data_IF_205973548303
#
_entry.id   IF_205973548303
#
_cell.length_a   1.000
_cell.length_b   1.000
_cell.length_c   1.000
_cell.angle_alpha   90.00
_cell.angle_beta   90.00
_cell.angle_gamma   90.00
#
_symmetry.space_group_name_H-M   'P 1'
#
loop_
_entity.id
_entity.type
_entity.pdbx_description
1 polymer ?
2 water ?
#
# COMPACT_ATOMS: atom_id res chain seq x y z
N UNK A 4 -3.45 -9.62 21.37
CA UNK A 4 -3.14 -8.68 20.21
C UNK A 4 -2.29 -7.46 20.55
N UNK A 5 -1.03 -7.49 20.19
CA UNK A 5 -0.21 -6.31 20.23
C UNK A 5 -0.73 -5.16 19.36
N UNK A 6 -0.52 -3.96 19.83
CA UNK A 6 -0.94 -2.75 19.15
C UNK A 6 0.21 -2.28 18.27
N UNK A 7 0.00 -2.27 16.95
CA UNK A 7 0.99 -1.68 16.05
C UNK A 7 0.43 -0.48 15.32
N UNK A 8 1.17 0.59 15.28
CA UNK A 8 0.79 1.73 14.43
C UNK A 8 1.61 1.66 13.15
N UNK A 9 0.93 1.52 12.04
CA UNK A 9 1.62 1.48 10.73
C UNK A 9 1.27 2.73 9.90
N UNK A 10 2.27 3.34 9.24
CA UNK A 10 2.10 4.51 8.37
C UNK A 10 2.72 4.12 7.01
N UNK A 11 2.04 4.43 5.88
CA UNK A 11 2.54 3.97 4.56
C UNK A 11 2.38 5.06 3.55
N UNK A 12 3.17 4.99 2.47
CA UNK A 12 2.99 5.92 1.37
C UNK A 12 3.67 5.29 0.17
N UNK A 13 3.10 5.56 -1.01
CA UNK A 13 3.71 5.15 -2.26
C UNK A 13 3.99 6.41 -3.09
N UNK A 14 4.99 6.37 -3.97
CA UNK A 14 5.29 7.51 -4.83
C UNK A 14 5.79 7.00 -6.15
N UNK A 15 5.50 7.71 -7.22
CA UNK A 15 6.01 7.33 -8.54
C UNK A 15 6.42 8.60 -9.39
N UNK A 16 7.62 8.58 -9.96
CA UNK A 16 8.02 9.69 -10.83
C UNK A 16 7.40 9.36 -12.20
N UNK A 17 6.23 9.77 -12.62
CA UNK A 17 5.64 9.25 -13.84
C UNK A 17 4.44 8.38 -13.80
N UNK A 18 3.88 8.25 -14.93
CA UNK A 18 2.77 7.31 -15.04
C UNK A 18 2.81 6.61 -16.35
N UNK A 19 3.52 5.53 -16.45
CA UNK A 19 4.27 4.88 -15.38
C UNK A 19 5.69 5.40 -15.28
N UNK A 20 6.41 5.03 -14.25
CA UNK A 20 7.76 5.48 -14.07
C UNK A 20 8.33 4.77 -12.84
N UNK A 21 9.55 5.08 -12.45
CA UNK A 21 10.16 4.45 -11.28
C UNK A 21 9.39 4.83 -10.05
N UNK A 22 9.18 3.87 -9.18
CA UNK A 22 8.36 4.13 -8.03
C UNK A 22 8.97 3.56 -6.81
N UNK A 23 8.40 3.99 -5.69
CA UNK A 23 8.72 3.40 -4.41
C UNK A 23 7.66 3.49 -3.33
N UNK A 24 7.92 2.77 -2.24
CA UNK A 24 7.05 2.89 -1.09
C UNK A 24 7.91 3.09 0.17
N UNK A 25 7.26 3.67 1.15
CA UNK A 25 7.83 3.87 2.48
C UNK A 25 6.89 3.41 3.55
N UNK A 26 7.41 2.78 4.58
CA UNK A 26 6.58 2.23 5.67
C UNK A 26 7.31 2.58 7.00
N UNK A 27 6.57 3.02 8.01
CA UNK A 27 7.09 3.17 9.38
C UNK A 27 6.14 2.40 10.26
N UNK A 28 6.68 1.58 11.13
CA UNK A 28 5.85 0.82 12.04
C UNK A 28 6.36 1.06 13.45
N UNK A 29 5.46 1.40 14.35
CA UNK A 29 5.79 1.63 15.75
C UNK A 29 5.08 0.64 16.62
N UNK A 30 5.84 0.00 17.53
CA UNK A 30 5.30 -0.96 18.47
C UNK A 30 5.99 -0.63 19.82
N UNK A 31 5.20 -0.18 20.78
CA UNK A 31 5.72 0.28 22.06
C UNK A 31 6.74 1.33 21.82
N UNK A 32 7.90 1.16 22.42
CA UNK A 32 8.91 2.15 22.16
C UNK A 32 9.70 1.91 20.86
N UNK A 33 9.45 0.85 20.12
CA UNK A 33 10.32 0.60 18.98
C UNK A 33 9.77 1.15 17.64
N UNK A 34 10.64 1.35 16.68
CA UNK A 34 10.21 1.87 15.39
C UNK A 34 11.01 1.10 14.38
N UNK A 35 10.35 0.68 13.30
CA UNK A 35 11.00 0.01 12.18
C UNK A 35 10.59 0.77 10.88
N UNK A 36 11.57 1.08 10.04
CA UNK A 36 11.33 1.73 8.77
C UNK A 36 11.57 0.70 7.61
N UNK A 37 10.80 0.76 6.52
CA UNK A 37 10.97 -0.22 5.43
C UNK A 37 10.74 0.62 4.15
N UNK A 38 11.42 0.31 3.07
CA UNK A 38 11.17 1.02 1.80
C UNK A 38 11.66 0.11 0.64
N UNK A 39 11.18 0.32 -0.57
CA UNK A 39 11.77 -0.42 -1.67
C UNK A 39 11.37 0.34 -2.92
N UNK A 40 12.07 0.08 -4.05
CA UNK A 40 11.81 0.75 -5.32
C UNK A 40 11.73 -0.21 -6.48
N UNK A 41 11.05 0.24 -7.55
CA UNK A 41 10.81 -0.56 -8.69
C UNK A 41 11.07 0.26 -9.91
N UNK A 42 11.58 -0.36 -10.95
CA UNK A 42 11.94 0.42 -12.16
C UNK A 42 10.80 0.94 -12.92
N UNK A 43 9.67 0.24 -12.97
CA UNK A 43 8.56 0.74 -13.82
C UNK A 43 7.23 0.30 -13.15
N UNK A 44 6.51 1.26 -12.64
CA UNK A 44 5.29 1.03 -11.96
C UNK A 44 4.44 2.32 -11.98
N UNK A 45 3.40 2.35 -11.13
CA UNK A 45 2.52 3.48 -11.01
C UNK A 45 2.36 3.86 -9.56
N UNK A 46 1.88 5.07 -9.37
CA UNK A 46 1.65 5.57 -8.05
C UNK A 46 0.61 4.67 -7.29
N UNK A 47 -0.41 4.21 -8.00
CA UNK A 47 -1.50 3.44 -7.39
C UNK A 47 -1.00 2.10 -6.93
N UNK A 48 -0.15 1.49 -7.73
CA UNK A 48 0.47 0.17 -7.32
C UNK A 48 1.33 0.35 -6.03
N UNK A 49 2.14 1.40 -6.00
CA UNK A 49 3.00 1.60 -4.79
C UNK A 49 2.13 1.90 -3.54
N UNK A 50 1.04 2.64 -3.71
CA UNK A 50 0.10 2.96 -2.62
C UNK A 50 -0.53 1.70 -2.09
N UNK A 51 -0.78 0.68 -2.93
CA UNK A 51 -1.28 -0.61 -2.41
C UNK A 51 -0.17 -1.50 -1.86
N UNK A 52 1.00 -1.45 -2.49
CA UNK A 52 2.02 -2.42 -2.15
C UNK A 52 2.61 -2.11 -0.68
N UNK A 53 2.63 -0.85 -0.31
CA UNK A 53 3.10 -0.40 1.02
C UNK A 53 2.37 -1.11 2.19
N UNK A 54 1.04 -1.01 2.27
CA UNK A 54 0.35 -1.76 3.31
C UNK A 54 0.45 -3.27 3.14
N UNK A 55 0.47 -3.74 1.89
CA UNK A 55 0.65 -5.16 1.68
C UNK A 55 1.94 -5.63 2.33
N UNK A 56 3.04 -4.99 2.00
CA UNK A 56 4.30 -5.41 2.57
C UNK A 56 4.32 -5.24 4.12
N UNK A 57 3.82 -4.14 4.60
CA UNK A 57 3.77 -3.98 6.05
C UNK A 57 2.98 -5.09 6.75
N UNK A 58 1.78 -5.40 6.24
CA UNK A 58 0.90 -6.41 6.83
C UNK A 58 1.42 -7.85 6.69
N UNK A 59 1.99 -8.16 5.52
CA UNK A 59 2.63 -9.45 5.27
C UNK A 59 3.90 -9.66 6.14
N UNK A 60 4.48 -8.63 6.68
CA UNK A 60 5.67 -8.77 7.50
C UNK A 60 5.33 -9.13 8.96
N UNK A 61 4.08 -8.90 9.36
CA UNK A 61 3.68 -9.16 10.73
C UNK A 61 3.59 -10.65 10.94
N UNK A 62 4.22 -11.12 11.99
CA UNK A 62 4.33 -12.57 12.22
C UNK A 62 3.06 -13.25 12.73
N UNK A 63 2.21 -12.52 13.43
CA UNK A 63 1.03 -13.08 13.96
C UNK A 63 -0.09 -11.99 13.91
N UNK A 64 -1.32 -12.35 14.18
CA UNK A 64 -2.48 -11.43 14.12
C UNK A 64 -2.33 -10.32 15.15
N UNK A 65 -2.54 -9.10 14.71
CA UNK A 65 -2.32 -7.94 15.53
C UNK A 65 -3.52 -7.00 15.46
N UNK A 66 -3.53 -6.04 16.36
CA UNK A 66 -4.48 -4.93 16.36
C UNK A 66 -3.67 -3.72 15.82
N UNK A 67 -4.15 -3.17 14.76
CA UNK A 67 -3.39 -2.17 14.02
C UNK A 67 -4.15 -0.91 13.74
N UNK A 68 -3.43 0.19 13.79
CA UNK A 68 -3.95 1.43 13.32
C UNK A 68 -3.04 1.78 12.15
N UNK A 69 -3.63 1.79 10.97
CA UNK A 69 -2.85 1.94 9.73
C UNK A 69 -3.25 3.22 9.01
N UNK A 70 -2.32 4.12 8.81
CA UNK A 70 -2.59 5.41 8.22
C UNK A 70 -1.87 5.56 6.90
N UNK A 71 -2.62 5.95 5.89
CA UNK A 71 -2.11 6.12 4.53
C UNK A 71 -2.65 7.38 3.95
N UNK A 72 -2.07 7.78 2.87
CA UNK A 72 -2.55 8.95 2.19
C UNK A 72 -3.50 8.67 0.94
N UNK A 73 -3.79 7.43 0.65
CA UNK A 73 -4.38 7.04 -0.61
C UNK A 73 -5.84 6.86 -0.61
N UNK A 74 -6.53 7.76 -1.30
CA UNK A 74 -7.99 7.64 -1.48
C UNK A 74 -8.35 6.51 -2.42
N UNK A 75 -7.44 6.16 -3.33
CA UNK A 75 -7.58 4.95 -4.19
C UNK A 75 -7.64 3.69 -3.31
N UNK A 76 -6.69 3.48 -2.42
CA UNK A 76 -6.75 2.32 -1.53
C UNK A 76 -7.97 2.33 -0.65
N UNK A 77 -8.30 3.52 -0.16
CA UNK A 77 -9.47 3.65 0.70
C UNK A 77 -10.71 3.20 -0.04
N UNK A 78 -10.86 3.70 -1.24
CA UNK A 78 -12.06 3.31 -2.07
C UNK A 78 -12.18 1.77 -2.15
N UNK A 79 -11.05 1.11 -2.38
CA UNK A 79 -10.96 -0.33 -2.43
C UNK A 79 -11.45 -1.02 -1.15
N UNK A 80 -10.86 -0.58 -0.03
CA UNK A 80 -11.20 -1.21 1.27
C UNK A 80 -12.65 -0.93 1.70
N UNK A 81 -13.16 0.23 1.43
CA UNK A 81 -14.50 0.63 1.84
C UNK A 81 -15.61 0.28 0.86
N UNK A 82 -15.34 0.10 -0.42
CA UNK A 82 -16.43 -0.27 -1.31
C UNK A 82 -16.10 -1.21 -2.47
N UNK A 83 -14.95 -1.08 -3.12
CA UNK A 83 -14.76 -1.85 -4.33
C UNK A 83 -14.52 -3.35 -4.09
N UNK A 84 -13.66 -3.72 -3.14
CA UNK A 84 -13.28 -5.13 -2.91
C UNK A 84 -14.54 -6.00 -2.67
N UNK A 85 -15.46 -5.51 -1.84
CA UNK A 85 -16.67 -6.24 -1.49
C UNK A 85 -17.48 -6.55 -2.71
N UNK A 86 -17.58 -5.59 -3.64
CA UNK A 86 -18.35 -5.86 -4.85
C UNK A 86 -17.57 -6.79 -5.75
N UNK A 87 -16.23 -6.58 -5.81
CA UNK A 87 -15.38 -7.37 -6.67
C UNK A 87 -15.43 -8.84 -6.33
N UNK A 88 -15.40 -9.17 -5.07
CA UNK A 88 -15.48 -10.54 -4.67
C UNK A 88 -16.74 -11.18 -5.22
N UNK A 89 -17.88 -10.53 -5.10
CA UNK A 89 -19.11 -11.10 -5.65
C UNK A 89 -19.15 -11.23 -7.20
N UNK A 90 -18.34 -10.44 -7.95
CA UNK A 90 -18.25 -10.47 -9.40
C UNK A 90 -17.04 -11.21 -9.95
N UNK A 91 -16.45 -12.12 -9.19
CA UNK A 91 -15.33 -12.83 -9.70
C UNK A 91 -14.08 -11.96 -10.02
N UNK A 92 -13.91 -10.86 -9.29
CA UNK A 92 -12.80 -9.91 -9.56
C UNK A 92 -12.72 -9.48 -11.03
N UNK A 93 -13.89 -9.23 -11.61
CA UNK A 93 -14.02 -8.73 -12.94
C UNK A 93 -14.71 -7.37 -12.83
N UNK A 94 -14.47 -6.52 -13.82
CA UNK A 94 -15.15 -5.25 -13.91
C UNK A 94 -16.53 -5.44 -14.54
N UNK A 95 -17.26 -4.34 -14.76
CA UNK A 95 -18.58 -4.48 -15.36
C UNK A 95 -18.36 -4.68 -16.87
N UNK A 96 -17.14 -4.53 -17.39
CA UNK A 96 -16.91 -4.93 -18.77
C UNK A 96 -16.61 -6.43 -18.94
N UNK A 97 -16.60 -7.16 -17.82
CA UNK A 97 -16.30 -8.61 -17.81
C UNK A 97 -14.85 -8.97 -18.15
N UNK A 98 -13.94 -8.11 -17.72
CA UNK A 98 -12.53 -8.32 -17.78
C UNK A 98 -11.91 -8.15 -16.36
N UNK A 99 -10.72 -8.70 -16.16
CA UNK A 99 -10.12 -8.65 -14.81
C UNK A 99 -9.91 -7.25 -14.29
N UNK A 100 -10.15 -7.06 -12.99
CA UNK A 100 -9.94 -5.79 -12.35
C UNK A 100 -8.49 -5.33 -12.47
N UNK A 101 -8.29 -4.05 -12.68
CA UNK A 101 -6.92 -3.46 -12.70
C UNK A 101 -6.21 -3.52 -11.36
N UNK A 102 -4.99 -4.00 -11.43
CA UNK A 102 -4.18 -4.31 -10.24
C UNK A 102 -4.76 -5.45 -9.31
N UNK A 103 -5.51 -6.36 -9.90
CA UNK A 103 -6.16 -7.46 -9.17
C UNK A 103 -5.14 -8.23 -8.32
N UNK A 104 -3.92 -8.36 -8.83
CA UNK A 104 -2.85 -9.11 -8.07
C UNK A 104 -2.65 -8.46 -6.66
N UNK A 105 -2.61 -7.13 -6.63
CA UNK A 105 -2.35 -6.42 -5.41
C UNK A 105 -3.62 -6.37 -4.60
N UNK A 106 -4.79 -6.12 -5.24
CA UNK A 106 -5.98 -6.01 -4.42
C UNK A 106 -6.24 -7.31 -3.67
N UNK A 107 -6.02 -8.43 -4.35
CA UNK A 107 -6.17 -9.73 -3.69
C UNK A 107 -5.20 -9.92 -2.53
N UNK A 108 -3.94 -9.58 -2.70
CA UNK A 108 -3.01 -9.66 -1.59
C UNK A 108 -3.34 -8.80 -0.41
N UNK A 109 -3.87 -7.62 -0.68
CA UNK A 109 -4.23 -6.68 0.37
C UNK A 109 -5.39 -7.22 1.16
N UNK A 110 -6.39 -7.70 0.44
CA UNK A 110 -7.59 -8.26 1.06
C UNK A 110 -7.24 -9.46 1.95
N UNK A 111 -6.41 -10.34 1.43
CA UNK A 111 -6.01 -11.49 2.17
C UNK A 111 -5.24 -11.15 3.44
N UNK A 112 -4.28 -10.27 3.34
CA UNK A 112 -3.47 -9.94 4.48
C UNK A 112 -4.33 -9.15 5.51
N UNK A 113 -5.21 -8.27 5.06
CA UNK A 113 -6.00 -7.53 5.98
C UNK A 113 -6.96 -8.39 6.84
N UNK A 114 -7.45 -9.50 6.28
CA UNK A 114 -8.33 -10.41 6.99
C UNK A 114 -7.74 -11.04 8.23
N UNK A 115 -6.45 -11.05 8.37
CA UNK A 115 -5.88 -11.76 9.47
C UNK A 115 -5.71 -10.85 10.74
N UNK A 116 -6.02 -9.56 10.65
CA UNK A 116 -5.79 -8.64 11.71
C UNK A 116 -7.01 -7.85 12.09
N UNK A 117 -6.94 -7.16 13.21
CA UNK A 117 -8.00 -6.21 13.58
C UNK A 117 -7.51 -4.84 13.19
N UNK A 118 -8.10 -4.25 12.16
CA UNK A 118 -7.50 -3.04 11.64
C UNK A 118 -8.40 -1.82 11.73
N UNK A 119 -7.80 -0.77 12.20
CA UNK A 119 -8.39 0.55 12.24
C UNK A 119 -7.68 1.40 11.15
N UNK A 120 -8.32 1.49 9.96
CA UNK A 120 -7.79 2.27 8.79
C UNK A 120 -7.98 3.77 8.96
N UNK A 121 -6.94 4.56 8.75
CA UNK A 121 -6.98 6.00 8.82
C UNK A 121 -6.37 6.54 7.50
N UNK A 122 -6.86 7.72 7.10
CA UNK A 122 -6.56 8.34 5.82
C UNK A 122 -6.14 9.74 6.12
N UNK A 123 -4.99 10.16 5.63
CA UNK A 123 -4.49 11.47 5.95
C UNK A 123 -5.36 12.53 5.35
N UNK A 124 -5.95 13.33 6.23
CA UNK A 124 -6.74 14.46 5.77
C UNK A 124 -5.81 15.52 5.30
N UNK A 125 -5.75 15.66 3.97
CA UNK A 125 -4.83 16.51 3.25
C UNK A 125 -4.30 17.77 3.87
N UNK A 126 -3.11 17.80 4.48
CA UNK A 126 -2.35 16.66 4.92
C UNK A 126 -1.71 16.94 6.25
N UNK A 127 -2.56 16.66 7.23
CA UNK A 127 -2.25 16.87 8.62
C UNK A 127 -1.98 15.53 9.17
N UNK A 128 -0.95 14.91 8.68
CA UNK A 128 -0.65 13.65 9.27
C UNK A 128 0.20 13.82 10.53
N UNK A 129 0.70 12.69 11.00
CA UNK A 129 1.65 12.55 12.05
C UNK A 129 2.96 12.74 11.34
N UNK A 130 4.05 13.02 12.07
CA UNK A 130 5.39 13.14 11.46
C UNK A 130 5.73 11.90 10.62
N UNK A 131 5.33 10.72 11.08
CA UNK A 131 5.65 9.47 10.36
C UNK A 131 5.17 9.39 8.93
N UNK A 132 4.08 10.09 8.63
CA UNK A 132 3.56 10.10 7.25
C UNK A 132 4.51 10.93 6.39
N UNK A 133 5.12 11.95 6.98
CA UNK A 133 6.20 12.68 6.25
C UNK A 133 7.35 11.76 5.97
N UNK A 134 7.73 11.07 7.00
CA UNK A 134 8.86 10.16 6.90
C UNK A 134 8.61 9.08 5.81
N UNK A 135 7.40 8.52 5.73
CA UNK A 135 7.07 7.61 4.59
C UNK A 135 7.29 8.18 3.23
N UNK A 136 6.77 9.39 3.03
CA UNK A 136 6.90 10.11 1.78
C UNK A 136 8.35 10.27 1.45
N UNK A 137 9.15 10.62 2.44
CA UNK A 137 10.55 10.79 2.18
C UNK A 137 11.20 9.50 1.75
N UNK A 138 10.87 8.42 2.40
CA UNK A 138 11.45 7.15 2.11
C UNK A 138 10.98 6.62 0.72
N UNK A 139 9.71 6.86 0.42
CA UNK A 139 9.16 6.42 -0.86
C UNK A 139 9.83 7.18 -2.03
N UNK A 140 9.91 8.47 -1.91
CA UNK A 140 10.46 9.34 -2.94
C UNK A 140 12.01 9.02 -3.12
N UNK A 141 12.66 8.72 -2.01
CA UNK A 141 14.06 8.36 -2.05
C UNK A 141 14.31 7.09 -2.91
N UNK A 142 13.49 6.09 -2.62
CA UNK A 142 13.60 4.87 -3.31
C UNK A 142 13.18 5.02 -4.78
N UNK A 143 12.19 5.86 -5.09
CA UNK A 143 11.86 6.01 -6.49
C UNK A 143 12.96 6.76 -7.31
N UNK A 144 13.64 7.66 -6.64
CA UNK A 144 14.65 8.54 -7.26
C UNK A 144 16.01 7.89 -7.46
N UNK A 145 16.27 6.79 -6.75
CA UNK A 145 17.52 6.08 -6.76
C UNK A 145 17.73 5.10 -7.90
N UNK A 146 17.19 5.45 -9.06
CA UNK A 146 17.28 4.55 -10.26
C UNK A 146 17.11 3.09 -9.88
N UNK A 147 15.96 2.73 -9.30
CA UNK A 147 15.69 1.37 -8.88
C UNK A 147 15.69 0.39 -10.08
N UNK A 148 16.16 -0.81 -9.92
CA UNK A 148 16.25 -1.78 -10.96
C UNK A 148 15.31 -2.95 -10.71
N UNK A 149 14.76 -3.06 -9.50
CA UNK A 149 13.91 -4.17 -9.22
C UNK A 149 12.63 -4.12 -10.15
N UNK A 150 12.29 -5.24 -10.77
CA UNK A 150 11.07 -5.31 -11.61
C UNK A 150 9.80 -5.50 -10.79
N UNK A 151 8.77 -4.66 -11.01
CA UNK A 151 7.37 -4.92 -10.46
C UNK A 151 6.75 -5.86 -11.46
N UNK A 152 6.77 -7.14 -11.16
CA UNK A 152 6.36 -8.11 -12.15
C UNK A 152 4.84 -8.15 -12.37
N UNK A 153 4.03 -7.55 -11.48
CA UNK A 153 2.59 -7.48 -11.70
C UNK A 153 2.17 -6.17 -12.39
N UNK A 154 3.09 -5.26 -12.76
CA UNK A 154 2.65 -4.03 -13.49
C UNK A 154 2.46 -4.47 -14.96
N UNK A 155 1.27 -4.31 -15.47
CA UNK A 155 0.96 -4.71 -16.80
C UNK A 155 1.04 -3.49 -17.79
N UNK A 156 1.45 -3.77 -19.02
CA UNK A 156 1.63 -2.70 -20.04
C UNK A 156 0.33 -1.91 -20.27
N UNK A 157 0.40 -0.71 -20.81
CA UNK A 157 -0.78 0.10 -21.10
C UNK A 157 -1.37 0.63 -19.73
N UNK A 158 -0.82 0.02 -18.68
CA UNK A 158 -1.27 0.17 -17.30
C UNK A 158 -1.00 1.54 -16.60
#
# INVERSE_FOLDING_TARGET
>A
MTELKLIHIFTDGSCLGNPGPGGYGIVMNYKGHTKEMSDGFSLTTNNRMELLAPIVALEALKEPCKIILTSDSQYMRQGIMTWIHGWKKKGWMTSNRTPVKNVDLWKRLDKAAQLHQIDWRWVKGHAGHAENERCDQLARAAAEANPTQIDTGYQAES
#
